data_IF_843759243143
#
_entry.id   IF_843759243143
#
_cell.length_a   1.000
_cell.length_b   1.000
_cell.length_c   1.000
_cell.angle_alpha   90.00
_cell.angle_beta   90.00
_cell.angle_gamma   90.00
#
_symmetry.space_group_name_H-M   'P 1'
#
loop_
_entity.id
_entity.type
_entity.pdbx_description
1 polymer ?
#
# COMPACT_ATOMS: atom_id res chain seq x y z
N UNK A 1 32.32 -57.52 23.28
CA UNK A 1 30.76 -57.14 23.40
C UNK A 1 30.82 -55.60 22.56
N UNK A 2 29.59 -55.80 21.39
CA UNK A 2 29.78 -54.49 20.26
C UNK A 2 29.77 -53.10 20.33
N UNK A 3 30.72 -52.98 19.42
CA UNK A 3 30.17 -51.25 18.92
C UNK A 3 29.06 -51.64 17.86
N UNK A 4 28.37 -50.32 18.39
CA UNK A 4 27.02 -49.81 17.71
C UNK A 4 27.37 -49.53 16.69
N UNK A 5 27.43 -49.97 15.18
CA UNK A 5 27.20 -49.25 14.16
C UNK A 5 26.11 -48.42 13.63
N UNK A 6 26.35 -46.98 13.53
CA UNK A 6 25.31 -46.79 12.84
C UNK A 6 24.81 -46.63 11.43
N UNK A 7 23.75 -47.06 10.75
CA UNK A 7 23.38 -47.33 9.92
C UNK A 7 23.03 -45.89 9.09
N UNK A 8 24.63 -45.47 8.44
CA UNK A 8 24.13 -44.39 6.98
C UNK A 8 23.52 -45.15 6.37
N UNK A 9 22.04 -44.31 6.48
CA UNK A 9 20.74 -44.42 5.31
C UNK A 9 21.37 -44.09 3.76
N UNK A 10 22.09 -44.72 2.98
CA UNK A 10 22.30 -44.22 1.77
C UNK A 10 21.50 -43.65 1.25
N UNK A 11 21.25 -42.18 0.89
CA UNK A 11 20.38 -41.63 0.21
C UNK A 11 21.30 -41.90 -1.38
N UNK A 12 20.36 -42.69 -2.09
CA UNK A 12 20.94 -42.89 -3.78
C UNK A 12 20.83 -41.76 -4.58
N UNK A 13 22.27 -41.23 -5.76
CA UNK A 13 21.98 -39.84 -6.10
C UNK A 13 20.71 -40.15 -7.02
N UNK A 14 19.97 -41.20 -7.46
CA UNK A 14 18.95 -41.16 -8.18
C UNK A 14 18.00 -40.57 -7.48
N UNK A 15 17.77 -40.68 -6.15
CA UNK A 15 16.66 -40.36 -5.24
C UNK A 15 16.81 -38.91 -5.60
N UNK A 16 17.97 -38.65 -5.35
CA UNK A 16 18.27 -36.80 -5.13
C UNK A 16 18.00 -36.00 -6.36
N UNK A 17 18.64 -36.73 -7.52
CA UNK A 17 18.28 -36.15 -9.19
C UNK A 17 16.79 -36.41 -9.06
N UNK A 18 16.38 -37.76 -9.15
CA UNK A 18 14.60 -37.41 -9.26
C UNK A 18 13.86 -36.76 -8.31
N UNK A 19 14.34 -35.94 -6.79
CA UNK A 19 13.59 -35.34 -5.95
C UNK A 19 13.49 -33.93 -6.65
N UNK A 20 15.08 -33.62 -7.71
CA UNK A 20 15.31 -32.19 -8.29
C UNK A 20 14.37 -32.29 -9.56
N UNK A 21 14.65 -33.17 -10.23
CA UNK A 21 13.98 -33.34 -11.67
C UNK A 21 12.73 -32.79 -11.76
N UNK A 22 11.72 -33.79 -10.55
CA UNK A 22 10.26 -33.32 -10.27
C UNK A 22 9.83 -31.84 -9.46
N UNK A 23 10.89 -31.33 -9.16
CA UNK A 23 10.56 -30.45 -8.71
C UNK A 23 11.23 -29.51 -9.59
N UNK A 24 11.92 -29.34 -10.23
CA UNK A 24 12.02 -28.74 -11.61
C UNK A 24 10.83 -28.84 -12.74
N UNK A 25 10.25 -29.65 -12.88
CA UNK A 25 9.18 -29.86 -13.82
C UNK A 25 8.28 -29.20 -13.08
N UNK A 26 7.66 -29.48 -11.55
CA UNK A 26 6.72 -28.78 -11.12
C UNK A 26 6.69 -27.25 -10.95
N UNK A 27 8.37 -26.82 -11.00
CA UNK A 27 8.53 -24.94 -10.76
C UNK A 27 8.25 -24.94 -12.40
N UNK A 28 8.81 -25.44 -13.49
CA UNK A 28 8.62 -24.58 -14.88
C UNK A 28 7.14 -24.75 -15.42
N UNK A 29 6.51 -25.98 -14.67
CA UNK A 29 4.56 -26.02 -14.78
C UNK A 29 4.31 -24.60 -13.96
N UNK A 30 4.55 -24.55 -12.77
CA UNK A 30 4.01 -23.43 -12.00
C UNK A 30 4.39 -21.84 -12.31
N UNK A 31 5.66 -21.94 -12.84
CA UNK A 31 6.28 -20.78 -13.89
C UNK A 31 5.19 -20.61 -15.80
N UNK A 32 5.05 -21.77 -15.86
CA UNK A 32 4.20 -21.39 -17.14
C UNK A 32 3.00 -21.38 -16.63
N UNK A 33 2.39 -21.96 -15.34
CA UNK A 33 1.18 -21.51 -14.72
C UNK A 33 0.63 -20.38 -14.57
N UNK A 34 1.80 -19.33 -14.26
CA UNK A 34 1.71 -17.72 -13.68
C UNK A 34 2.40 -16.99 -15.11
N UNK A 35 3.08 -17.29 -16.00
CA UNK A 35 3.14 -16.56 -17.21
C UNK A 35 1.91 -16.99 -18.71
N UNK A 36 1.24 -18.28 -18.38
CA UNK A 36 0.02 -18.96 -19.25
C UNK A 36 -0.86 -19.21 -19.17
N UNK A 37 -1.09 -19.08 -17.98
CA UNK A 37 -2.69 -19.13 -17.55
C UNK A 37 -3.10 -18.02 -16.59
N UNK A 38 -3.10 -16.77 -17.45
CA UNK A 38 -3.55 -15.45 -16.70
C UNK A 38 -5.09 -15.87 -16.53
N UNK A 39 -5.83 -16.59 -16.68
CA UNK A 39 -6.76 -17.09 -16.71
C UNK A 39 -8.12 -17.91 -15.92
N UNK A 40 -7.44 -19.19 -15.21
CA UNK A 40 -8.06 -20.34 -15.04
C UNK A 40 -7.82 -20.67 -13.54
N UNK A 41 -7.45 -19.87 -12.69
CA UNK A 41 -7.21 -20.25 -11.01
C UNK A 41 -9.02 -19.97 -10.61
N UNK A 42 -9.22 -21.15 -10.43
CA UNK A 42 -10.69 -21.54 -9.73
C UNK A 42 -10.28 -20.97 -8.30
N UNK A 43 -11.08 -20.87 -7.38
CA UNK A 43 -10.76 -20.46 -5.96
C UNK A 43 -10.67 -22.27 -4.97
N UNK A 44 -11.11 -23.03 -5.68
CA UNK A 44 -10.67 -24.46 -5.61
C UNK A 44 -9.65 -24.86 -5.86
N UNK A 45 -9.26 -24.15 -6.75
CA UNK A 45 -7.60 -25.15 -7.33
C UNK A 45 -6.37 -23.92 -6.68
N UNK A 46 -6.44 -23.02 -5.34
CA UNK A 46 -5.70 -22.52 -5.29
C UNK A 46 -5.25 -22.96 -4.03
N UNK A 47 -3.98 -22.71 -3.99
CA UNK A 47 -3.22 -23.40 -3.00
C UNK A 47 -2.27 -22.81 -2.29
N UNK A 48 -2.29 -22.10 -1.25
CA UNK A 48 -1.45 -20.72 -0.56
C UNK A 48 -0.41 -21.61 0.15
N UNK A 49 0.47 -22.71 0.07
CA UNK A 49 1.09 -23.68 0.96
C UNK A 49 2.21 -23.68 -0.55
N UNK A 50 1.25 -23.80 -1.63
CA UNK A 50 2.49 -23.70 -3.27
C UNK A 50 3.24 -22.38 -3.16
N UNK A 51 2.53 -21.53 -3.23
CA UNK A 51 2.43 -19.73 -3.26
C UNK A 51 3.78 -19.44 -2.23
N UNK A 52 3.44 -20.14 -1.17
CA UNK A 52 4.50 -19.31 -0.18
C UNK A 52 5.89 -20.45 -0.42
N UNK A 53 5.65 -21.79 -0.78
CA UNK A 53 7.12 -22.47 -0.96
C UNK A 53 7.79 -21.98 -2.35
N UNK A 54 7.05 -21.34 -3.65
CA UNK A 54 7.81 -20.65 -4.58
C UNK A 54 8.44 -18.60 -3.69
N UNK A 55 7.74 -18.62 -3.15
CA UNK A 55 8.58 -16.92 -1.98
C UNK A 55 9.30 -17.47 -1.61
N UNK A 56 9.22 -18.52 -0.92
CA UNK A 56 10.69 -19.07 -0.34
C UNK A 56 11.96 -18.75 -1.36
N UNK A 57 11.69 -19.32 -2.15
CA UNK A 57 13.07 -18.94 -3.57
C UNK A 57 13.36 -17.94 -4.18
N UNK A 58 13.25 -16.61 -3.75
CA UNK A 58 13.84 -15.58 -3.95
C UNK A 58 14.76 -15.38 -4.32
N UNK A 59 15.94 -16.05 -4.00
CA UNK A 59 17.09 -16.28 -4.47
C UNK A 59 17.24 -16.64 -5.74
N UNK A 60 16.58 -17.08 -6.66
CA UNK A 60 15.86 -17.42 -8.25
C UNK A 60 15.37 -15.83 -9.02
N UNK A 61 16.70 -15.18 -9.31
CA UNK A 61 15.97 -14.19 -10.31
C UNK A 61 14.99 -14.21 -11.13
N UNK A 62 15.01 -15.24 -11.82
CA UNK A 62 13.90 -15.06 -12.71
C UNK A 62 12.55 -15.79 -12.26
N UNK A 63 12.64 -16.25 -11.27
CA UNK A 63 11.43 -16.90 -10.72
C UNK A 63 10.87 -15.27 -9.66
N UNK A 64 11.28 -14.48 -9.25
CA UNK A 64 11.47 -13.44 -8.36
C UNK A 64 10.40 -12.02 -9.20
N UNK A 65 11.42 -12.18 -10.54
CA UNK A 65 10.70 -11.10 -11.88
C UNK A 65 9.12 -11.66 -12.10
N UNK A 66 8.81 -13.41 -12.41
CA UNK A 66 7.72 -13.53 -12.26
C UNK A 66 6.65 -13.33 -11.28
N UNK A 67 7.43 -13.23 -10.15
CA UNK A 67 6.28 -13.44 -8.86
C UNK A 67 5.90 -12.01 -8.54
N UNK A 68 6.53 -11.18 -9.06
CA UNK A 68 6.44 -9.55 -9.12
C UNK A 68 5.53 -9.61 -10.03
N UNK A 69 5.87 -9.78 -11.42
CA UNK A 69 5.28 -9.40 -12.25
C UNK A 69 3.55 -9.93 -12.26
N UNK A 70 3.41 -11.14 -11.48
CA UNK A 70 2.05 -11.70 -11.07
C UNK A 70 1.47 -10.76 -10.31
N UNK A 71 2.10 -10.35 -9.31
CA UNK A 71 1.18 -9.37 -8.23
C UNK A 71 0.19 -9.06 -7.80
N UNK A 72 0.45 -7.80 -8.95
CA UNK A 72 -1.26 -7.07 -8.98
C UNK A 72 -2.19 -7.79 -9.75
N UNK A 73 -2.08 -9.22 -10.21
CA UNK A 73 -3.51 -9.85 -10.75
C UNK A 73 -3.39 -10.63 -9.88
N UNK A 74 -2.87 -11.11 -8.87
CA UNK A 74 -2.79 -11.81 -8.07
C UNK A 74 -3.43 -11.38 -7.09
N UNK A 75 -3.29 -9.98 -6.85
CA UNK A 75 -3.95 -8.83 -5.84
C UNK A 75 -5.74 -8.74 -6.06
N UNK A 76 -5.43 -8.24 -7.59
CA UNK A 76 -7.28 -8.19 -8.15
C UNK A 76 -7.69 -9.62 -7.79
N UNK A 77 -6.93 -10.90 -8.18
CA UNK A 77 -7.99 -12.04 -8.23
C UNK A 77 -8.45 -12.61 -6.93
N UNK A 78 -7.92 -12.32 -5.36
CA UNK A 78 -8.60 -12.70 -4.35
C UNK A 78 -9.07 -11.81 -3.79
N UNK A 79 -9.51 -10.60 -4.41
CA UNK A 79 -10.71 -9.24 -4.16
C UNK A 79 -12.13 -9.77 -4.82
N UNK A 80 -11.64 -10.01 -6.27
CA UNK A 80 -12.72 -10.37 -6.63
C UNK A 80 -13.20 -11.87 -6.41
N UNK A 81 -12.66 -12.77 -6.22
CA UNK A 81 -13.21 -14.36 -5.85
C UNK A 81 -13.58 -14.45 -4.05
N UNK A 82 -13.31 -13.10 -3.28
CA UNK A 82 -13.05 -13.13 -1.68
C UNK A 82 -12.21 -14.17 -1.27
N UNK A 83 -11.35 -14.52 -1.64
CA UNK A 83 -10.16 -15.61 -1.51
C UNK A 83 -9.39 -14.63 -0.26
N UNK A 84 -9.51 -15.21 0.79
CA UNK A 84 -8.88 -15.22 2.04
C UNK A 84 -7.66 -16.33 2.38
N UNK A 85 -6.49 -15.55 2.32
CA UNK A 85 -5.22 -16.29 2.45
C UNK A 85 -4.79 -15.77 3.82
N UNK A 86 -3.46 -16.35 4.70
CA UNK A 86 -2.76 -16.35 5.74
C UNK A 86 -2.09 -14.86 5.74
N UNK A 87 -2.15 -14.24 6.85
CA UNK A 87 -1.11 -13.28 7.26
C UNK A 87 0.60 -12.99 6.80
N UNK A 88 0.87 -14.70 6.88
CA UNK A 88 1.76 -15.37 6.54
C UNK A 88 2.55 -15.39 5.43
N UNK A 89 1.73 -15.39 4.23
CA UNK A 89 2.26 -14.98 2.96
C UNK A 89 2.36 -13.73 2.37
N UNK A 90 2.73 -12.76 3.19
CA UNK A 90 2.20 -11.42 2.98
C UNK A 90 4.26 -10.99 3.39
N UNK A 91 4.47 -11.18 4.37
CA UNK A 91 5.82 -10.30 4.52
C UNK A 91 7.06 -11.12 3.50
N UNK A 92 6.93 -12.37 3.13
CA UNK A 92 7.90 -12.87 1.91
C UNK A 92 7.17 -12.19 0.76
N UNK A 93 6.32 -11.82 0.04
CA UNK A 93 6.12 -10.92 -1.21
C UNK A 93 6.55 -9.21 -0.74
N UNK A 94 6.76 -8.75 0.75
CA UNK A 94 7.51 -7.09 1.12
C UNK A 94 8.60 -7.89 1.03
N UNK A 95 9.39 -8.67 1.11
CA UNK A 95 10.91 -8.70 1.25
C UNK A 95 11.12 -9.37 -0.44
N UNK A 96 10.43 -10.18 -1.24
CA UNK A 96 10.52 -10.08 -2.80
C UNK A 96 10.55 -8.86 -3.18
N UNK A 97 9.54 -7.54 -2.65
CA UNK A 97 9.80 -6.44 -3.66
C UNK A 97 11.24 -5.68 -2.79
N UNK A 98 11.41 -5.79 -1.33
CA UNK A 98 12.40 -5.08 -0.98
C UNK A 98 14.07 -5.44 -1.71
N UNK A 99 14.38 -6.22 -1.76
CA UNK A 99 15.66 -7.06 -2.14
C UNK A 99 16.09 -7.01 -3.46
N UNK A 100 14.67 -7.34 -4.59
CA UNK A 100 15.34 -7.13 -5.88
C UNK A 100 15.68 -5.65 -5.94
N UNK A 101 17.38 -6.22 -7.13
CA UNK A 101 18.04 -4.28 -8.05
C UNK A 101 17.46 -4.06 -8.13
N UNK A 102 15.82 -4.35 -8.44
CA UNK A 102 15.00 -3.35 -9.74
C UNK A 102 14.17 -2.14 -8.92
N UNK A 103 14.44 -1.01 -9.17
CA UNK A 103 13.88 -0.10 -8.40
C UNK A 103 12.36 0.27 -9.38
N UNK A 104 11.40 0.42 -8.73
CA UNK A 104 10.11 0.65 -9.84
C UNK A 104 9.28 1.35 -8.39
N UNK A 105 8.68 2.60 -9.00
CA UNK A 105 7.82 3.16 -7.83
C UNK A 105 6.39 2.32 -7.48
N UNK A 106 5.66 1.57 -8.37
CA UNK A 106 4.95 1.04 -8.30
C UNK A 106 5.11 -0.13 -7.12
N UNK A 107 6.64 -0.43 -7.19
CA UNK A 107 6.25 -1.41 -6.15
C UNK A 107 6.39 -1.39 -4.72
N UNK A 108 6.41 0.28 -4.73
CA UNK A 108 6.24 0.79 -2.96
C UNK A 108 4.77 0.94 -3.09
N UNK A 109 3.95 1.27 -3.84
CA UNK A 109 2.64 1.44 -3.98
C UNK A 109 1.75 0.16 -3.60
N UNK A 110 2.28 -1.19 -4.37
CA UNK A 110 1.76 -2.35 -4.26
C UNK A 110 2.46 -3.07 -2.97
N UNK A 111 3.66 -2.53 -2.33
CA UNK A 111 3.81 -3.01 -1.01
C UNK A 111 3.05 -1.88 -0.15
N UNK A 112 2.29 -1.17 -0.29
CA UNK A 112 1.16 -0.64 0.70
C UNK A 112 0.08 -1.65 0.33
N UNK A 113 0.02 -1.73 -0.57
CA UNK A 113 -1.54 -2.27 -0.86
C UNK A 113 -1.39 -4.26 -0.22
N UNK A 114 -0.31 -4.91 -0.29
CA UNK A 114 0.25 -6.14 0.34
C UNK A 114 0.08 -5.79 1.93
N UNK A 115 0.68 -4.40 2.52
CA UNK A 115 0.50 -4.03 4.07
C UNK A 115 -0.69 -4.08 4.39
N UNK A 116 -1.51 -3.28 3.99
CA UNK A 116 -3.05 -3.42 4.17
C UNK A 116 -3.99 -4.70 4.49
N UNK A 117 -3.33 -5.97 3.30
CA UNK A 117 -3.86 -6.62 3.68
C UNK A 117 -3.50 -7.35 4.84
N UNK A 118 -2.21 -7.32 5.04
CA UNK A 118 -1.77 -8.33 6.21
C UNK A 118 -1.90 -7.33 7.23
N UNK A 119 -1.95 -6.37 7.50
CA UNK A 119 -2.28 -5.66 8.65
C UNK A 119 -4.00 -5.77 9.05
N UNK A 120 -4.40 -6.28 8.01
CA UNK A 120 -6.70 -7.08 7.96
C UNK A 120 -6.59 -7.69 8.94
N UNK A 121 -5.15 -9.32 8.65
CA UNK A 121 -5.84 -10.36 9.46
C UNK A 121 -4.93 -10.27 10.56
N UNK A 122 -4.70 -11.87 11.26
CA UNK A 122 -4.16 -12.01 12.29
C UNK A 122 -2.60 -12.30 12.13
N UNK A 123 -1.62 -11.73 13.12
CA UNK A 123 -0.04 -11.65 12.89
C UNK A 123 0.68 -11.66 14.30
N UNK A 124 1.82 -12.46 14.05
CA UNK A 124 2.80 -12.50 15.36
C UNK A 124 3.19 -10.57 15.21
N UNK A 125 3.83 -10.90 16.10
CA UNK A 125 4.76 -9.85 17.15
C UNK A 125 5.90 -9.74 15.90
N UNK A 126 6.72 -11.13 15.41
CA UNK A 126 7.41 -11.74 14.37
C UNK A 126 7.31 -10.85 13.12
N UNK A 127 6.01 -11.27 12.58
CA UNK A 127 5.56 -11.15 11.03
C UNK A 127 5.45 -9.67 11.37
N UNK A 128 4.72 -8.86 12.04
CA UNK A 128 4.77 -7.31 12.04
C UNK A 128 6.36 -7.06 12.08
N UNK A 129 6.98 -7.10 12.78
CA UNK A 129 8.54 -6.64 12.68
C UNK A 129 8.85 -6.95 11.10
N UNK A 130 8.79 -7.60 11.05
CA UNK A 130 9.51 -8.76 9.58
C UNK A 130 8.70 -7.50 7.75
N UNK A 131 7.62 -7.36 8.26
CA UNK A 131 6.81 -6.68 7.76
C UNK A 131 7.23 -5.41 7.15
N UNK A 132 7.08 -4.48 8.17
CA UNK A 132 8.07 -3.07 8.48
C UNK A 132 9.07 -3.16 8.28
N UNK A 133 9.90 -3.93 8.82
CA UNK A 133 11.44 -4.02 8.21
C UNK A 133 11.23 -3.80 6.84
N UNK A 134 10.87 -5.16 5.79
CA UNK A 134 10.88 -5.16 4.47
C UNK A 134 9.82 -3.78 3.69
N UNK A 135 9.06 -2.96 4.24
CA UNK A 135 8.61 -2.17 3.72
C UNK A 135 9.15 -0.77 4.17
N UNK A 136 9.54 -0.19 5.29
CA UNK A 136 11.24 0.45 5.67
C UNK A 136 12.20 0.39 4.34
N UNK A 137 12.80 -0.65 3.87
CA UNK A 137 13.47 -1.46 3.17
C UNK A 137 13.11 -0.89 1.30
N UNK A 138 11.95 -1.39 1.25
CA UNK A 138 11.49 -0.65 -0.17
C UNK A 138 11.55 0.55 -0.39
N UNK A 139 10.46 1.27 0.63
CA UNK A 139 10.42 2.81 0.66
C UNK A 139 12.16 3.30 0.00
N UNK A 140 13.15 2.81 0.82
CA UNK A 140 14.35 3.57 1.08
C UNK A 140 15.04 3.38 -0.15
N UNK A 141 14.78 2.18 -1.19
CA UNK A 141 15.66 1.90 -2.04
C UNK A 141 15.51 2.26 -3.08
N UNK A 142 14.05 3.00 -2.78
CA UNK A 142 12.92 3.55 -4.04
C UNK A 142 12.75 4.70 -3.99
N UNK A 143 13.78 5.54 -3.17
CA UNK A 143 13.50 7.12 -3.31
C UNK A 143 13.64 8.02 -4.04
N UNK A 144 11.84 8.42 -4.32
CA UNK A 144 11.77 9.85 -5.57
C UNK A 144 10.53 10.41 -4.68
N UNK A 145 10.46 11.71 -5.02
CA UNK A 145 9.20 12.56 -5.20
C UNK A 145 7.97 11.49 -4.93
N UNK A 146 7.60 10.80 -6.08
CA UNK A 146 5.95 10.02 -6.12
C UNK A 146 6.71 9.33 -5.28
N UNK A 147 7.46 8.34 -4.59
CA UNK A 147 7.53 7.27 -3.65
C UNK A 147 7.27 7.50 -2.05
N UNK A 148 7.60 8.57 -1.86
CA UNK A 148 7.21 9.26 -0.40
C UNK A 148 5.48 9.71 -0.80
N UNK A 149 4.68 9.69 -1.50
CA UNK A 149 3.42 9.81 -0.97
C UNK A 149 2.94 8.29 -1.09
N UNK A 150 3.85 7.46 -1.43
CA UNK A 150 3.04 6.15 -1.05
C UNK A 150 3.91 6.09 0.47
N UNK A 151 5.07 6.42 0.62
CA UNK A 151 5.60 6.35 2.23
C UNK A 151 4.62 6.67 2.80
N UNK A 152 4.35 8.36 3.08
CA UNK A 152 3.13 8.67 3.95
C UNK A 152 1.95 8.36 3.92
N UNK A 153 1.54 7.62 2.59
CA UNK A 153 0.28 6.83 3.06
C UNK A 153 0.58 5.25 3.26
N UNK A 154 1.50 4.68 3.60
CA UNK A 154 2.13 3.33 4.12
C UNK A 154 2.17 4.14 5.92
N UNK A 155 2.44 5.12 6.06
CA UNK A 155 2.70 5.62 7.75
C UNK A 155 1.08 6.26 8.33
N UNK A 156 0.09 6.12 7.44
CA UNK A 156 -1.06 6.40 7.85
C UNK A 156 -1.57 5.59 7.85
N UNK A 157 -1.31 4.84 7.18
CA UNK A 157 -1.55 2.68 7.48
C UNK A 157 -1.62 2.44 8.68
N UNK A 158 -0.10 2.43 8.56
CA UNK A 158 0.09 1.60 9.91
C UNK A 158 0.04 2.52 11.13
N UNK A 159 -0.21 3.74 11.48
CA UNK A 159 -1.35 4.24 12.31
C UNK A 159 -2.38 3.79 12.61
N UNK A 160 -3.12 3.87 11.30
CA UNK A 160 -4.73 3.80 11.96
C UNK A 160 -5.20 2.14 12.03
N UNK A 161 -3.88 1.26 11.54
CA UNK A 161 -3.91 0.05 12.12
C UNK A 161 -3.37 -0.55 13.51
N UNK A 162 -4.02 -1.38 13.93
CA UNK A 162 -3.44 -2.40 14.76
C UNK A 162 -2.49 -2.68 15.21
N UNK A 163 -1.29 -2.38 15.84
CA UNK A 163 0.02 -2.27 16.24
C UNK A 163 0.37 -3.82 16.84
N UNK A 164 1.48 -4.69 16.96
CA UNK A 164 1.54 -5.86 17.39
C UNK A 164 3.23 -4.98 18.15
N UNK A 165 3.98 -4.01 17.22
CA UNK A 165 5.07 -3.63 18.16
C UNK A 165 5.44 -1.95 17.79
N UNK A 166 4.84 -1.13 18.59
CA UNK A 166 4.80 0.08 18.63
C UNK A 166 5.99 0.71 18.20
N UNK A 167 7.37 0.04 18.64
CA UNK A 167 8.57 0.57 18.38
C UNK A 167 9.33 0.73 17.00
N UNK A 168 8.88 -0.70 16.74
CA UNK A 168 9.27 -0.85 14.75
C UNK A 168 7.76 -0.10 14.56
N UNK A 169 6.77 0.48 14.66
CA UNK A 169 5.89 1.43 13.84
C UNK A 169 6.57 2.87 14.32
N UNK A 170 7.24 3.76 15.20
CA UNK A 170 7.91 4.19 15.34
C UNK A 170 9.56 4.51 14.42
N UNK A 171 9.88 3.34 14.42
CA UNK A 171 11.04 3.11 13.81
C UNK A 171 10.97 3.71 12.31
N UNK A 172 9.70 3.10 11.82
CA UNK A 172 9.35 3.41 10.25
C UNK A 172 9.34 4.66 9.81
N UNK A 173 8.38 5.38 10.83
CA UNK A 173 8.17 6.58 10.38
C UNK A 173 9.39 7.53 10.91
N UNK A 174 10.49 7.37 12.08
CA UNK A 174 11.87 8.41 11.77
C UNK A 174 12.43 7.92 10.69
N UNK A 175 12.54 6.69 10.12
CA UNK A 175 13.09 6.66 8.44
C UNK A 175 12.56 7.29 7.39
N UNK A 176 11.07 7.26 7.12
CA UNK A 176 10.36 8.40 6.61
C UNK A 176 10.53 9.76 6.46
N UNK A 177 10.72 10.24 7.85
CA UNK A 177 10.98 11.71 8.43
C UNK A 177 12.17 11.41 7.47
N UNK A 178 13.06 11.06 7.80
CA UNK A 178 14.69 11.21 7.27
C UNK A 178 14.68 11.22 5.29
N UNK A 179 13.82 10.13 5.27
CA UNK A 179 13.98 10.10 3.59
C UNK A 179 13.08 11.77 3.30
N UNK A 180 12.33 12.20 3.73
CA UNK A 180 11.00 13.52 3.45
C UNK A 180 12.39 14.49 3.44
N UNK A 181 13.29 14.24 4.89
CA UNK A 181 14.14 15.56 5.19
C UNK A 181 15.06 15.68 3.63
N UNK A 182 15.52 13.96 3.35
CA UNK A 182 16.45 14.33 2.11
C UNK A 182 16.32 14.69 0.80
N UNK A 183 14.73 15.58 0.67
CA UNK A 183 14.17 15.78 -0.41
C UNK A 183 12.97 16.99 0.09
N UNK A 184 13.39 17.60 1.00
CA UNK A 184 12.35 18.30 1.56
C UNK A 184 11.70 19.47 0.47
N UNK A 185 13.44 19.81 0.08
CA UNK A 185 12.88 21.11 -1.11
C UNK A 185 11.91 20.89 -2.36
N UNK A 186 12.47 19.65 -2.41
CA UNK A 186 11.64 19.35 -3.81
C UNK A 186 10.36 18.84 -3.58
N UNK A 187 9.86 18.68 -2.14
CA UNK A 187 8.83 18.18 -2.36
C UNK A 187 7.46 19.59 -2.59
N UNK A 188 6.34 19.58 -3.11
CA UNK A 188 5.60 20.37 -2.86
C UNK A 188 4.91 20.72 -2.19
N UNK A 189 3.93 22.05 -1.74
CA UNK A 189 2.96 22.48 -0.38
C UNK A 189 2.55 21.71 0.01
N UNK A 190 1.38 20.85 -0.83
CA UNK A 190 0.84 19.72 -0.04
C UNK A 190 1.15 18.35 -0.05
N UNK A 191 2.65 17.93 -0.36
CA UNK A 191 3.48 16.99 0.38
C UNK A 191 4.04 17.28 1.77
N UNK A 192 4.18 18.78 1.95
CA UNK A 192 5.20 19.23 3.15
C UNK A 192 3.84 19.28 4.33
N UNK A 193 3.14 19.50 3.52
CA UNK A 193 1.95 19.52 4.54
C UNK A 193 1.09 18.28 4.99
N UNK A 194 1.10 17.42 4.11
CA UNK A 194 0.91 16.13 4.47
C UNK A 194 2.04 15.39 5.26
N UNK A 195 3.34 15.43 5.18
CA UNK A 195 4.53 15.33 6.14
C UNK A 195 4.42 15.84 7.68
N UNK A 196 4.25 16.97 7.76
CA UNK A 196 3.83 17.65 9.13
C UNK A 196 2.42 17.25 10.03
N UNK A 197 1.60 16.74 8.92
CA UNK A 197 0.07 16.15 9.51
C UNK A 197 0.36 14.84 9.93
N UNK A 198 1.21 13.88 9.18
CA UNK A 198 1.48 12.58 9.82
C UNK A 198 2.98 12.70 10.97
N UNK A 199 3.57 13.80 11.08
CA UNK A 199 4.61 13.75 12.28
C UNK A 199 3.40 14.29 13.24
N UNK A 200 2.52 15.06 13.42
CA UNK A 200 1.70 14.90 14.42
C UNK A 200 1.42 14.04 14.62
N UNK A 201 0.76 12.84 13.82
CA UNK A 201 0.13 11.69 14.30
C UNK A 201 1.34 10.54 15.23
N UNK A 202 2.38 10.93 14.77
CA UNK A 202 3.33 10.19 15.30
C UNK A 202 3.98 10.76 16.86
N UNK A 203 4.09 11.79 16.31
CA UNK A 203 4.59 12.53 17.81
C UNK A 203 3.93 13.26 18.32
N UNK A 204 2.74 13.71 18.16
CA UNK A 204 1.73 14.16 18.87
C UNK A 204 1.85 16.16 19.82
N UNK A 205 2.28 16.14 20.39
CA UNK A 205 2.49 17.64 21.39
C UNK A 205 3.76 17.81 20.90
N UNK A 206 5.12 16.85 20.37
CA UNK A 206 6.57 16.61 20.54
C UNK A 206 6.73 17.09 18.65
N UNK A 207 5.50 17.27 18.37
CA UNK A 207 5.48 17.42 16.84
C UNK A 207 6.05 18.80 16.39
N UNK A 208 6.38 18.97 15.37
CA UNK A 208 6.66 20.49 14.74
C UNK A 208 7.98 21.19 14.10
N UNK A 209 8.96 19.84 14.76
CA UNK A 209 10.43 20.33 14.88
C UNK A 209 11.45 19.33 14.10
N UNK A 210 10.37 18.37 13.16
CA UNK A 210 11.22 17.34 12.43
C UNK A 210 11.35 18.26 10.79
N UNK A 211 10.83 19.19 10.34
CA UNK A 211 11.04 19.79 8.72
C UNK A 211 11.23 21.34 8.79
N UNK A 212 11.97 22.23 7.90
CA UNK A 212 12.32 23.17 7.68
C UNK A 212 10.66 24.17 8.54
N UNK A 213 11.02 25.25 9.23
CA UNK A 213 9.78 25.98 9.01
C UNK A 213 9.05 27.09 7.94
N UNK A 214 7.88 27.16 7.70
CA UNK A 214 7.31 27.77 6.83
C UNK A 214 8.04 28.96 6.32
N UNK A 215 8.78 29.01 4.92
CA UNK A 215 8.76 30.75 5.16
C UNK A 215 7.88 31.06 4.76
N UNK A 216 7.42 32.14 6.02
CA UNK A 216 6.20 32.82 5.99
C UNK A 216 6.57 34.08 4.75
N UNK A 217 6.99 34.47 3.77
CA UNK A 217 7.35 35.13 3.28
C UNK A 217 6.25 35.77 2.57
N UNK A 218 5.39 36.71 2.68
CA UNK A 218 3.90 37.01 1.86
C UNK A 218 4.24 37.27 0.79
N UNK A 219 4.62 36.55 -0.44
CA UNK A 219 5.09 36.73 -1.75
C UNK A 219 5.27 36.12 -2.57
N UNK A 220 5.39 34.48 -2.44
CA UNK A 220 5.53 33.24 -2.82
C UNK A 220 4.01 32.76 -2.65
N UNK A 221 3.12 32.91 -3.49
CA UNK A 221 1.29 32.58 -3.59
C UNK A 221 1.73 31.22 -4.65
N UNK A 222 2.25 30.44 -3.85
CA UNK A 222 2.40 28.71 -4.82
C UNK A 222 0.73 28.45 -5.13
N UNK A 223 1.24 27.89 -5.99
CA UNK A 223 -0.01 28.05 -7.67
C UNK A 223 -1.55 26.82 -6.72
N UNK A 224 -1.36 26.63 -5.90
CA UNK A 224 -3.01 26.75 -4.84
C UNK A 224 -4.18 28.04 -5.18
N UNK A 225 -3.89 28.92 -5.94
CA UNK A 225 -4.89 30.01 -6.01
C UNK A 225 -6.56 30.32 -6.27
N UNK A 226 -7.00 28.83 -6.62
CA UNK A 226 -8.38 28.85 -6.83
C UNK A 226 -9.36 29.18 -5.52
N UNK A 227 -9.28 30.10 -5.69
CA UNK A 227 -10.89 30.53 -4.76
C UNK A 227 -11.64 29.24 -5.17
N UNK A 228 -11.90 28.20 -3.83
CA UNK A 228 -13.32 27.14 -3.82
C UNK A 228 -14.19 27.90 -3.20
N UNK A 229 -14.12 28.85 -2.45
CA UNK A 229 -15.44 29.21 -2.01
C UNK A 229 -16.78 29.04 -2.35
N UNK A 230 -17.36 28.14 -1.35
CA UNK A 230 -18.84 27.83 -1.71
C UNK A 230 -19.14 26.12 -2.29
N UNK A 231 -17.81 25.78 -3.05
CA UNK A 231 -17.62 24.44 -3.18
C UNK A 231 -17.72 23.58 -2.78
N UNK A 232 -17.93 22.18 -2.98
CA UNK A 232 -18.22 21.04 -2.31
C UNK A 232 -17.47 20.19 -2.83
N UNK A 233 -16.66 19.68 -2.13
CA UNK A 233 -15.66 18.56 -1.99
C UNK A 233 -16.33 16.81 -1.37
N UNK A 234 -16.68 16.02 -2.20
CA UNK A 234 -17.16 14.93 -1.62
C UNK A 234 -16.24 14.21 -1.15
N UNK A 235 -15.51 13.41 -0.37
CA UNK A 235 -14.72 12.45 0.29
C UNK A 235 -15.11 11.53 0.57
N UNK A 236 -15.35 10.14 -0.72
CA UNK A 236 -15.56 8.60 -0.32
C UNK A 236 -14.51 8.11 0.22
N UNK A 237 -14.51 7.15 1.13
CA UNK A 237 -13.55 6.45 1.63
C UNK A 237 -13.49 5.36 2.83
N UNK A 238 -13.22 4.06 2.93
CA UNK A 238 -13.53 3.28 3.74
C UNK A 238 -12.40 3.40 5.21
N UNK A 239 -11.43 4.39 4.92
CA UNK A 239 -10.05 4.87 5.97
C UNK A 239 -10.85 5.98 6.64
N UNK A 240 -11.49 6.05 7.93
CA UNK A 240 -12.01 7.04 7.91
C UNK A 240 -11.21 8.09 8.60
N UNK A 241 -10.02 7.70 9.46
CA UNK A 241 -9.17 8.40 9.67
C UNK A 241 -8.26 9.23 8.58
N UNK A 242 -7.95 8.70 7.82
CA UNK A 242 -7.41 9.03 6.39
C UNK A 242 -8.17 10.33 6.04
N UNK A 243 -9.51 10.20 5.41
CA UNK A 243 -10.87 11.28 4.83
C UNK A 243 -10.60 11.92 5.98
N UNK A 244 -10.89 11.87 7.30
CA UNK A 244 -10.43 12.86 8.48
C UNK A 244 -9.65 14.42 8.11
N UNK A 245 -8.35 13.79 7.78
CA UNK A 245 -6.97 14.21 7.72
C UNK A 245 -6.86 14.94 6.63
N UNK A 246 -7.28 14.36 5.34
CA UNK A 246 -7.30 14.72 4.31
C UNK A 246 -8.66 16.13 4.04
N UNK A 247 -9.47 15.81 4.25
CA UNK A 247 -10.42 17.33 5.14
C UNK A 247 -9.55 18.33 5.82
N UNK A 248 -9.15 17.69 6.88
CA UNK A 248 -8.23 18.99 7.56
C UNK A 248 -7.37 19.85 6.44
N UNK A 249 -6.89 18.98 6.28
CA UNK A 249 -5.45 19.49 5.22
C UNK A 249 -6.03 20.44 4.00
N UNK A 250 -7.20 19.83 3.80
CA UNK A 250 -7.65 20.31 2.07
C UNK A 250 -8.60 21.83 3.00
N UNK A 251 -8.71 21.76 3.80
CA UNK A 251 -9.64 23.14 4.40
C UNK A 251 -8.57 23.99 5.17
N UNK A 252 -7.26 23.80 5.42
CA UNK A 252 -6.19 24.90 5.36
C UNK A 252 -5.60 25.03 3.91
N UNK A 253 -5.33 24.04 2.89
CA UNK A 253 -5.47 24.49 1.73
C UNK A 253 -6.04 25.73 0.84
N UNK A 254 -7.64 25.57 1.21
CA UNK A 254 -8.56 26.09 0.63
C UNK A 254 -9.19 26.46 1.78
N UNK A 255 -9.35 27.46 2.18
CA UNK A 255 -10.50 27.97 3.17
C UNK A 255 -11.74 28.52 3.42
N UNK A 256 -12.70 27.75 2.29
CA UNK A 256 -13.56 28.59 1.79
C UNK A 256 -14.16 27.36 1.38
N UNK A 257 -13.73 26.07 0.89
CA UNK A 257 -14.26 24.93 0.52
C UNK A 257 -15.02 24.14 1.53
N UNK A 258 -16.08 23.87 0.96
CA UNK A 258 -17.08 22.88 2.00
C UNK A 258 -16.36 21.06 2.14
N UNK A 259 -16.23 20.27 2.92
CA UNK A 259 -16.05 19.27 2.42
C UNK A 259 -16.56 18.24 3.16
N UNK A 260 -17.08 16.86 2.58
CA UNK A 260 -18.12 16.15 2.92
C UNK A 260 -17.64 14.63 3.08
N UNK A 261 -17.68 14.40 4.25
CA UNK A 261 -16.89 12.60 4.30
C UNK A 261 -18.46 11.91 3.93
N UNK A 262 -17.75 10.69 3.51
CA UNK A 262 -18.94 9.62 3.29
C UNK A 262 -18.18 7.98 3.39
N UNK A 263 -18.55 6.99 4.61
CA UNK A 263 -17.79 6.09 4.34
C UNK A 263 -18.36 4.72 4.46
N UNK A 264 -19.93 4.98 3.86
CA UNK A 264 -20.83 4.12 3.87
C UNK A 264 -20.54 2.38 2.79
N UNK A 265 -20.36 1.10 3.26
CA UNK A 265 -20.05 0.11 2.78
C UNK A 265 -21.14 -0.26 1.40
N UNK A 266 -22.17 0.32 1.17
CA UNK A 266 -23.26 0.52 0.48
C UNK A 266 -23.71 1.22 -0.07
N UNK A 267 -24.70 0.95 -0.99
CA UNK A 267 -25.62 2.29 -1.57
C UNK A 267 -26.77 2.78 -0.80
N UNK A 268 -25.97 4.23 -0.28
CA UNK A 268 -27.29 4.46 0.55
C UNK A 268 -27.51 5.61 0.14
N UNK A 269 -28.79 6.54 0.57
CA UNK A 269 -29.50 7.60 0.13
C UNK A 269 -28.03 9.04 0.19
N UNK A 270 -27.58 8.56 1.32
CA UNK A 270 -26.47 9.75 1.94
C UNK A 270 -25.39 9.90 0.92
N UNK A 271 -25.23 8.83 0.20
CA UNK A 271 -23.58 8.96 -0.65
C UNK A 271 -24.45 9.02 -1.99
N UNK A 272 -25.52 8.43 -2.53
CA UNK A 272 -26.12 8.94 -3.50
C UNK A 272 -26.53 10.44 -3.68
N UNK A 273 -26.70 11.01 -2.65
CA UNK A 273 -26.85 12.50 -2.74
C UNK A 273 -26.01 13.75 -2.81
N UNK A 274 -24.68 12.99 -2.08
CA UNK A 274 -23.16 13.32 -2.42
C UNK A 274 -22.75 13.29 -3.53
N UNK A 275 -23.06 12.71 -4.35
CA UNK A 275 -22.86 12.06 -5.73
C UNK A 275 -23.45 12.94 -6.48
N UNK A 276 -24.67 13.29 -6.17
CA UNK A 276 -25.25 14.13 -7.09
C UNK A 276 -24.89 15.67 -7.01
N UNK A 277 -24.71 16.40 -5.69
CA UNK A 277 -24.30 17.55 -5.52
C UNK A 277 -23.30 18.29 -5.51
N UNK A 278 -22.35 17.61 -5.07
CA UNK A 278 -21.07 17.87 -5.05
C UNK A 278 -20.56 18.24 -5.98
N UNK A 279 -19.81 19.63 -6.45
CA UNK A 279 -18.85 19.97 -7.12
C UNK A 279 -17.63 18.66 -7.55
N UNK A 280 -16.62 18.42 -6.39
CA UNK A 280 -15.66 17.60 -7.12
C UNK A 280 -16.22 16.42 -6.14
N UNK A 281 -15.75 15.09 -6.35
CA UNK A 281 -15.53 14.09 -5.41
C UNK A 281 -14.54 13.20 -5.44
N UNK A 282 -14.01 12.69 -4.74
CA UNK A 282 -12.93 11.59 -4.54
C UNK A 282 -13.51 10.37 -4.20
N UNK A 283 -12.84 9.36 -4.74
CA UNK A 283 -13.34 8.16 -4.42
C UNK A 283 -12.20 7.36 -3.69
N UNK A 284 -11.73 6.93 -2.60
CA UNK A 284 -10.52 6.41 -1.83
C UNK A 284 -10.67 5.17 -1.36
N UNK A 285 -11.29 4.50 -2.28
CA UNK A 285 -11.87 3.00 -2.16
C UNK A 285 -10.93 2.21 -2.88
N UNK A 286 -9.46 1.85 -2.57
CA UNK A 286 -8.48 1.02 -3.25
C UNK A 286 -9.42 -0.40 -3.55
N UNK A 287 -9.54 -0.46 -5.28
CA UNK A 287 -9.76 -1.71 -5.84
C UNK A 287 -11.60 -2.29 -5.41
N UNK A 288 -12.30 -2.11 -3.98
CA UNK A 288 -13.33 -2.15 -3.60
C UNK A 288 -14.59 -1.20 -4.89
N UNK A 289 -14.88 -2.64 -5.63
CA UNK A 289 -15.83 -1.87 -7.14
C UNK A 289 -17.13 -2.18 -6.82
N UNK A 290 -17.75 -2.73 -5.84
CA UNK A 290 -19.25 -3.72 -6.07
C UNK A 290 -20.40 -2.91 -5.81
N UNK A 291 -20.29 -2.22 -5.09
CA UNK A 291 -21.75 -1.61 -4.78
C UNK A 291 -21.54 0.26 -4.63
N UNK A 292 -20.39 0.68 -3.74
CA UNK A 292 -20.63 2.08 -3.66
C UNK A 292 -19.65 3.01 -5.13
N UNK A 293 -19.27 1.96 -5.60
CA UNK A 293 -18.22 2.30 -6.78
C UNK A 293 -18.89 2.52 -8.21
N UNK A 294 -20.24 1.57 -8.58
CA UNK A 294 -20.97 1.38 -9.36
C UNK A 294 -22.27 2.31 -9.02
N UNK A 295 -22.72 2.67 -8.08
CA UNK A 295 -23.44 3.84 -7.41
C UNK A 295 -22.94 5.25 -7.74
N UNK A 296 -22.12 5.50 -7.25
CA UNK A 296 -21.01 6.96 -7.53
C UNK A 296 -21.21 7.18 -9.20
N UNK A 297 -20.26 5.91 -10.20
CA UNK A 297 -20.37 5.96 -11.39
C UNK A 297 -21.77 6.46 -11.89
N UNK A 298 -22.96 6.25 -11.75
CA UNK A 298 -24.00 6.50 -12.35
C UNK A 298 -24.62 8.07 -12.47
N UNK A 299 -23.91 8.45 -11.16
CA UNK A 299 -24.61 9.94 -10.76
C UNK A 299 -23.32 10.48 -11.35
N UNK A 300 -22.31 10.54 -11.45
CA UNK A 300 -20.77 10.97 -11.73
C UNK A 300 -20.22 10.47 -13.27
N UNK A 301 -19.45 11.61 -13.92
CA UNK A 301 -18.64 11.06 -15.24
C UNK A 301 -17.13 11.15 -14.49
N UNK A 302 -17.04 12.70 -14.04
CA UNK A 302 -15.91 12.84 -13.26
C UNK A 302 -15.86 12.79 -12.08
N UNK A 303 -14.48 11.77 -11.15
CA UNK A 303 -14.44 11.33 -10.36
C UNK A 303 -12.87 11.26 -10.14
N UNK A 304 -12.13 11.71 -8.96
CA UNK A 304 -11.03 11.91 -8.65
C UNK A 304 -10.29 10.75 -7.83
N UNK A 305 -9.91 10.12 -8.48
CA UNK A 305 -8.71 8.30 -7.63
C UNK A 305 -7.60 9.01 -7.52
N UNK A 306 -7.66 8.65 -6.20
CA UNK A 306 -6.02 8.87 -5.43
C UNK A 306 -5.49 7.33 -5.97
N UNK A 307 -4.09 7.70 -5.84
CA UNK A 307 -3.20 6.68 -5.80
C UNK A 307 -3.00 5.47 -4.68
N UNK A 308 -3.47 5.83 -3.65
CA UNK A 308 -3.51 5.26 -2.31
C UNK A 308 -4.74 5.64 -1.33
N UNK A 309 -4.62 5.02 -0.39
CA UNK A 309 -5.69 5.01 0.41
C UNK A 309 -5.55 6.47 1.72
N UNK A 310 -4.19 7.03 1.75
CA UNK A 310 -4.50 7.52 2.85
C UNK A 310 -4.65 9.22 2.74
N UNK A 311 -4.43 9.75 3.16
CA UNK A 311 -4.89 11.64 3.37
C UNK A 311 -4.14 12.06 2.34
N UNK A 312 -2.89 11.77 2.47
CA UNK A 312 -1.62 12.00 1.27
C UNK A 312 -1.74 12.13 -0.25
N UNK A 313 -2.34 10.75 -0.25
CA UNK A 313 -2.83 10.64 -1.86
C UNK A 313 -4.15 11.12 -2.07
N UNK A 314 -5.12 11.46 -1.04
CA UNK A 314 -6.39 12.24 -1.64
C UNK A 314 -5.68 13.82 -1.82
N UNK A 315 -5.16 14.18 -1.02
CA UNK A 315 -4.80 15.81 -0.93
C UNK A 315 -4.12 15.78 -2.45
N UNK A 316 -3.00 15.14 -2.44
CA UNK A 316 -2.65 15.12 -3.94
C UNK A 316 -3.28 15.00 -5.34
N UNK A 317 -4.06 14.17 -5.38
CA UNK A 317 -4.80 14.07 -6.14
C UNK A 317 -5.92 15.20 -6.16
N UNK A 318 -6.51 15.82 -5.44
CA UNK A 318 -7.30 16.93 -5.06
C UNK A 318 -6.59 18.07 -6.03
N UNK A 319 -5.60 18.26 -5.53
CA UNK A 319 -4.77 19.05 -6.12
C UNK A 319 -4.38 19.11 -7.34
N UNK A 320 -3.85 17.76 -8.12
CA UNK A 320 -3.49 17.45 -9.07
C UNK A 320 -4.81 17.72 -10.54
N UNK A 321 -6.14 17.47 -9.73
CA UNK A 321 -7.41 17.65 -10.47
C UNK A 321 -7.78 18.73 -10.69
N UNK A 322 -7.13 20.24 -10.10
CA UNK A 322 -7.31 21.51 -10.00
C UNK A 322 -6.23 22.10 -11.14
N UNK A 323 -5.26 21.18 -11.63
CA UNK A 323 -4.48 21.94 -12.92
C UNK A 323 -3.35 22.21 -12.12
#
# INVERSE_FOLDING_TARGET
MQRRHFHCVKVTPETHYACQTFNSERFESLRQQATVHYMDWTPSTFNETQWQALLEQQSNAQLSKVLRDVLPTFLNWLEEYDVQVSASLWPDWLMLLAVEDIRSEEDVRLGGMILDKFLSGTFTREEYASAIESVAMLCSENLSVRTLGYSLDIAELLYDKVTADDAARLGFWVTLQELLKQRWERLDVSMQLSARLVERLYLGEHAGHAFPEEDNTPGVASSLHRDLSGKTLAIYSLMEGAARRGKEALLQLYPGLRVELNHDHVATPALVNLAEKAEYFIFASGSSKHQAFYTVTDYRKEIIYPSGKGASSMIAAFVSALG
#
